data_IF_442221958671
#
_entry.id   IF_442221958671
#
_cell.length_a   1.000
_cell.length_b   1.000
_cell.length_c   1.000
_cell.angle_alpha   90.00
_cell.angle_beta   90.00
_cell.angle_gamma   90.00
#
_symmetry.space_group_name_H-M   'P 1'
#
loop_
_entity.id
_entity.type
_entity.pdbx_description
1 polymer ?
#
# COMPACT_ATOMS: atom_id res chain seq x y z
N UNK A 1 -21.37 2.21 3.41
CA UNK A 1 -20.96 1.57 2.42
C UNK A 1 -19.15 0.99 2.48
N UNK A 2 -19.25 -0.64 1.73
CA UNK A 2 -18.05 -0.76 2.37
C UNK A 2 -17.19 -1.28 1.43
N UNK A 3 -15.65 -1.45 2.26
CA UNK A 3 -14.23 -1.70 1.33
C UNK A 3 -14.57 -2.64 0.23
N UNK A 4 -15.38 -2.87 -0.27
CA UNK A 4 -15.76 -3.52 -1.57
C UNK A 4 -15.91 -2.66 -2.54
N UNK A 5 -16.74 -1.76 -2.28
CA UNK A 5 -17.24 -0.72 -2.75
C UNK A 5 -16.02 0.47 -3.18
N UNK A 6 -15.51 0.97 -2.31
CA UNK A 6 -14.00 1.57 -2.16
C UNK A 6 -13.06 0.90 -3.65
N UNK A 7 -13.09 -0.35 -3.47
CA UNK A 7 -11.72 -1.23 -4.73
C UNK A 7 -12.31 -0.92 -5.88
N UNK A 8 -14.14 -1.27 -5.86
CA UNK A 8 -14.53 -1.58 -7.24
C UNK A 8 -14.82 -0.22 -8.03
N UNK A 9 -14.80 1.18 -7.24
CA UNK A 9 -15.13 2.18 -7.94
C UNK A 9 -13.76 2.65 -8.49
N UNK A 10 -12.49 2.40 -7.28
CA UNK A 10 -11.13 2.89 -8.05
C UNK A 10 -10.82 1.47 -8.54
N UNK A 11 -10.41 0.61 -8.94
CA UNK A 11 -10.52 -0.07 -10.70
C UNK A 11 -11.35 0.37 -11.69
N UNK A 12 -12.45 1.07 -11.45
CA UNK A 12 -13.51 1.31 -12.62
C UNK A 12 -12.63 2.87 -13.09
N UNK A 13 -12.28 3.54 -12.08
CA UNK A 13 -11.76 4.56 -12.44
C UNK A 13 -10.51 4.74 -13.11
N UNK A 14 -9.42 4.12 -12.19
CA UNK A 14 -8.28 3.65 -12.64
C UNK A 14 -7.97 3.21 -14.52
N UNK A 15 -9.24 1.82 -14.32
CA UNK A 15 -9.06 1.62 -16.12
C UNK A 15 -9.40 2.80 -16.84
N UNK A 16 -10.19 3.39 -16.38
CA UNK A 16 -11.51 4.66 -17.41
C UNK A 16 -9.96 5.52 -17.57
N UNK A 17 -9.21 5.99 -17.09
CA UNK A 17 -8.34 7.03 -17.06
C UNK A 17 -7.24 6.34 -17.37
N UNK A 18 -6.91 5.24 -17.98
CA UNK A 18 -5.76 4.91 -18.75
C UNK A 18 -4.75 4.88 -17.74
N UNK A 19 -4.64 4.52 -16.46
CA UNK A 19 -3.51 4.83 -15.31
C UNK A 19 -3.27 3.05 -15.16
N UNK A 20 -4.47 2.89 -15.11
CA UNK A 20 -4.16 1.05 -15.48
C UNK A 20 -5.25 -0.19 -16.52
N UNK A 21 -4.79 -1.08 -16.90
CA UNK A 21 -5.19 -2.16 -17.80
C UNK A 21 -6.51 -2.69 -16.91
N UNK A 22 -7.36 -3.43 -17.60
CA UNK A 22 -8.08 -4.05 -16.93
C UNK A 22 -7.97 -5.25 -16.13
N UNK A 23 -8.07 -5.64 -15.01
CA UNK A 23 -6.86 -6.36 -14.18
C UNK A 23 -7.35 -7.76 -13.77
N UNK A 24 -7.95 -8.34 -14.82
CA UNK A 24 -8.38 -9.53 -15.06
C UNK A 24 -7.85 -11.10 -13.99
N UNK A 25 -6.16 -10.66 -13.86
CA UNK A 25 -5.19 -12.03 -13.52
C UNK A 25 -3.97 -11.29 -12.35
N UNK A 26 -4.73 -10.05 -11.70
CA UNK A 26 -3.20 -9.36 -10.86
C UNK A 26 -3.48 -9.85 -9.21
N UNK A 27 -4.76 -10.65 -9.18
CA UNK A 27 -4.78 -10.30 -7.52
C UNK A 27 -5.03 -11.83 -6.74
N UNK A 28 -4.14 -11.88 -6.06
CA UNK A 28 -4.26 -12.75 -4.92
C UNK A 28 -5.77 -13.69 -4.75
N UNK A 29 -5.83 -15.35 -4.82
CA UNK A 29 -6.77 -16.27 -4.09
C UNK A 29 -6.87 -15.61 -3.04
N UNK A 30 -8.28 -16.15 -2.37
CA UNK A 30 -8.64 -16.51 -0.69
C UNK A 30 -7.27 -17.16 -0.17
N UNK A 31 -7.16 -18.47 -1.09
CA UNK A 31 -5.87 -19.89 -0.50
C UNK A 31 -4.72 -18.94 -0.60
N UNK A 32 -4.14 -18.07 -1.11
CA UNK A 32 -2.76 -17.35 -1.27
C UNK A 32 -2.80 -16.89 0.08
N UNK A 33 -3.92 -16.12 0.17
CA UNK A 33 -4.03 -14.56 1.30
C UNK A 33 -3.74 -15.81 2.38
N UNK A 34 -4.89 -17.17 2.62
CA UNK A 34 -4.75 -17.24 4.12
C UNK A 34 -3.82 -18.29 4.37
N UNK A 35 -3.23 -19.15 3.45
CA UNK A 35 -1.59 -19.92 3.29
C UNK A 35 -0.87 -18.12 4.82
N UNK A 36 -0.80 -17.35 4.05
CA UNK A 36 0.42 -16.35 4.61
C UNK A 36 -0.11 -15.48 5.70
N UNK A 37 -1.41 -15.88 6.09
CA UNK A 37 -2.03 -15.29 7.33
C UNK A 37 -1.66 -16.13 8.06
N UNK A 38 -1.39 -17.74 7.90
CA UNK A 38 -0.91 -18.81 8.87
C UNK A 38 0.29 -18.61 9.17
N UNK A 39 0.95 -18.39 7.88
CA UNK A 39 2.25 -18.77 7.93
C UNK A 39 3.06 -17.66 8.95
N UNK A 40 2.65 -16.08 8.90
CA UNK A 40 2.51 -15.50 9.79
C UNK A 40 1.69 -15.13 11.37
N UNK A 41 0.55 -16.17 11.55
CA UNK A 41 0.28 -16.37 12.31
C UNK A 41 -0.72 -14.92 12.72
N UNK A 42 -1.46 -14.45 11.86
CA UNK A 42 -2.54 -13.12 12.01
C UNK A 42 -3.03 -13.13 11.20
N UNK A 43 -4.40 -12.65 11.36
CA UNK A 43 -5.17 -12.03 10.49
C UNK A 43 -5.04 -11.20 9.15
N UNK A 44 -5.42 -10.81 8.40
CA UNK A 44 -5.11 -9.32 7.33
C UNK A 44 -6.12 -8.49 7.36
N UNK A 45 -6.45 -7.33 7.98
CA UNK A 45 -7.25 -6.15 7.62
C UNK A 45 -7.91 -6.83 6.28
N UNK A 46 -9.11 -6.52 6.17
CA UNK A 46 -10.23 -6.77 5.04
C UNK A 46 -9.73 -5.56 4.50
N UNK A 47 -8.78 -4.57 4.44
CA UNK A 47 -8.72 -3.35 3.30
C UNK A 47 -7.39 -3.99 2.49
N UNK A 48 -6.31 -4.67 3.68
CA UNK A 48 -5.18 -5.12 2.95
C UNK A 48 -5.32 -6.72 2.25
N UNK A 49 -6.40 -7.52 2.74
CA UNK A 49 -7.44 -8.51 1.60
C UNK A 49 -7.45 -8.52 1.05
N UNK A 50 -8.56 -7.33 0.82
CA UNK A 50 -9.04 -6.53 -0.82
C UNK A 50 -7.86 -5.91 -1.78
N UNK A 51 -6.80 -5.39 -1.15
CA UNK A 51 -5.32 -5.13 -1.76
C UNK A 51 -5.27 -6.43 -2.49
N UNK A 52 -4.49 -7.10 -1.98
CA UNK A 52 -4.02 -8.39 -2.50
C UNK A 52 -4.87 -9.08 -3.36
N UNK A 53 -6.51 -9.14 -3.26
CA UNK A 53 -7.74 -9.52 -4.11
C UNK A 53 -7.38 -9.01 -5.40
N UNK A 54 -6.90 -7.60 -5.01
CA UNK A 54 -6.78 -6.74 -6.61
C UNK A 54 -5.92 -6.68 -7.43
N UNK A 55 -4.44 -6.62 -6.44
CA UNK A 55 -3.25 -6.60 -6.99
C UNK A 55 -2.05 -7.77 -6.82
N UNK A 56 -2.50 -8.21 -5.25
CA UNK A 56 -1.60 -9.13 -4.31
C UNK A 56 -0.30 -9.94 -5.77
N UNK A 57 -0.69 -10.33 -6.78
CA UNK A 57 0.51 -10.96 -7.59
C UNK A 57 0.93 -10.56 -8.69
N UNK A 58 0.80 -8.87 -8.60
CA UNK A 58 1.32 -8.08 -9.14
C UNK A 58 2.01 -6.60 -8.81
N UNK A 59 2.92 -5.38 -9.80
CA UNK A 59 2.52 -4.41 -9.14
C UNK A 59 2.00 -3.71 -10.11
N UNK A 60 0.97 -2.59 -9.44
CA UNK A 60 0.27 -1.61 -10.15
C UNK A 60 0.92 -0.77 -10.95
N UNK A 61 0.77 -0.10 -11.90
CA UNK A 61 1.39 0.53 -12.79
C UNK A 61 1.31 2.02 -11.48
N UNK A 62 -0.14 2.31 -11.32
CA UNK A 62 -0.06 3.49 -10.67
C UNK A 62 0.42 3.50 -8.66
N UNK A 63 1.26 2.52 -8.59
CA UNK A 63 1.98 2.41 -7.42
C UNK A 63 3.30 2.69 -7.54
N UNK A 64 4.38 2.03 -8.90
CA UNK A 64 5.36 1.79 -9.07
C UNK A 64 6.26 1.39 -8.14
N UNK A 65 5.43 0.79 -6.95
CA UNK A 65 6.35 -0.27 -5.96
C UNK A 65 5.71 -0.95 -5.65
N UNK A 66 6.55 -2.51 -5.80
CA UNK A 66 5.96 -3.58 -5.55
C UNK A 66 5.29 -4.08 -4.24
N UNK A 67 4.44 -4.61 -3.80
CA UNK A 67 3.47 -4.65 -2.87
C UNK A 67 2.88 -6.07 -2.67
N UNK A 68 3.82 -6.86 -3.47
CA UNK A 68 3.10 -8.26 -3.55
C UNK A 68 3.52 -9.12 -2.29
N UNK A 69 2.35 -10.08 -2.65
CA UNK A 69 2.12 -10.92 -1.30
C UNK A 69 3.52 -12.20 -1.23
N UNK A 70 4.17 -12.64 -2.21
CA UNK A 70 5.41 -12.83 -2.10
C UNK A 70 6.20 -12.99 -2.22
N UNK A 71 6.11 -11.23 -1.46
CA UNK A 71 7.79 -10.70 -1.26
C UNK A 71 7.64 -10.44 -0.01
N UNK A 72 6.62 -11.10 0.43
CA UNK A 72 6.27 -10.81 2.83
C UNK A 72 7.69 -11.16 2.94
N UNK A 73 8.42 -12.22 2.80
CA UNK A 73 9.30 -12.70 3.54
C UNK A 73 10.54 -11.31 3.36
N UNK A 74 10.48 -11.38 1.94
CA UNK A 74 12.07 -10.08 1.92
C UNK A 74 11.02 -8.80 2.34
N UNK A 75 9.99 -8.42 2.45
CA UNK A 75 9.88 -7.15 3.12
C UNK A 75 10.13 -7.24 4.48
N UNK A 76 9.93 -8.12 5.00
CA UNK A 76 10.10 -8.66 6.93
C UNK A 76 11.83 -9.17 6.99
N UNK A 77 12.88 -9.30 6.15
CA UNK A 77 13.79 -9.57 6.37
C UNK A 77 14.47 -8.01 6.16
N UNK A 78 14.60 -7.68 5.33
CA UNK A 78 14.45 -5.65 5.30
C UNK A 78 13.95 -4.84 6.24
N UNK A 79 13.07 -5.19 6.95
CA UNK A 79 12.87 -4.07 8.09
C UNK A 79 13.15 -4.74 9.44
N UNK A 80 13.84 -5.83 9.07
CA UNK A 80 14.20 -6.64 10.42
C UNK A 80 15.82 -6.13 10.57
N UNK A 81 16.32 -6.31 9.68
CA UNK A 81 18.25 -5.96 8.91
C UNK A 81 18.14 -4.24 9.15
N UNK A 82 17.28 -3.43 9.12
CA UNK A 82 17.09 -1.92 9.32
C UNK A 82 16.42 -1.33 10.98
N UNK A 83 15.76 -2.47 11.06
CA UNK A 83 15.35 -2.12 12.52
C UNK A 83 16.82 -2.06 13.77
N UNK A 84 17.42 -3.52 13.24
CA UNK A 84 18.56 -3.95 14.38
C UNK A 84 19.60 -3.06 14.40
N UNK A 85 20.33 -2.42 12.98
CA UNK A 85 20.98 -1.64 12.47
C UNK A 85 21.01 -0.31 13.28
N UNK A 86 19.47 -0.13 13.75
CA UNK A 86 19.27 0.89 14.21
C UNK A 86 18.68 1.06 15.57
N UNK A 87 18.95 0.00 16.72
CA UNK A 87 18.55 -0.34 17.94
C UNK A 87 17.39 -0.04 17.98
N UNK A 88 15.99 -0.20 17.61
CA UNK A 88 14.80 -0.12 17.23
C UNK A 88 14.15 -1.48 17.12
N UNK A 89 12.64 -1.27 17.91
CA UNK A 89 11.98 -2.63 17.55
C UNK A 89 10.46 -2.33 16.55
N UNK A 90 10.22 -2.73 15.96
CA UNK A 90 8.44 -2.55 15.26
C UNK A 90 7.86 -2.76 16.57
N UNK A 91 6.64 -1.18 16.51
CA UNK A 91 5.76 -1.39 17.23
C UNK A 91 4.70 -2.38 17.20
N UNK A 92 4.51 -2.96 18.75
CA UNK A 92 3.49 -3.92 19.40
C UNK A 92 1.90 -3.68 17.95
N UNK A 93 1.78 -5.01 17.37
CA UNK A 93 0.61 -5.27 16.25
C UNK A 93 1.26 -4.60 14.97
N UNK A 94 2.70 -3.82 14.31
CA UNK A 94 3.05 -3.60 13.40
C UNK A 94 3.06 -4.90 12.31
N UNK A 95 2.67 -4.67 11.29
CA UNK A 95 3.03 -5.83 9.96
C UNK A 95 3.55 -5.41 8.81
N UNK A 96 4.55 -5.73 8.35
CA UNK A 96 5.53 -5.23 7.46
C UNK A 96 4.74 -5.79 6.20
N UNK A 97 4.40 -4.94 5.03
CA UNK A 97 3.76 -5.20 3.74
C UNK A 97 4.62 -4.44 2.67
N UNK A 98 5.46 -3.59 2.90
CA UNK A 98 6.19 -3.15 1.98
C UNK A 98 7.30 -2.75 1.93
N UNK A 99 8.26 -2.72 1.18
CA UNK A 99 10.04 -1.98 1.32
C UNK A 99 10.48 -1.47 0.31
N UNK A 100 11.35 -0.26 0.38
CA UNK A 100 11.33 0.21 -1.11
C UNK A 100 13.06 0.73 -0.91
N UNK A 101 13.66 -0.37 -1.44
CA UNK A 101 15.43 -0.14 -1.63
C UNK A 101 16.17 -0.34 -0.05
N UNK A 102 15.72 -1.44 0.95
CA UNK A 102 16.47 -1.22 2.11
C UNK A 102 16.47 -0.03 3.37
N UNK A 103 16.37 1.07 2.94
CA UNK A 103 15.76 2.14 3.65
C UNK A 103 14.93 2.36 4.11
N UNK A 104 13.89 2.10 3.78
CA UNK A 104 12.35 2.29 4.59
C UNK A 104 11.62 1.12 4.05
N UNK A 105 10.69 0.87 4.74
CA UNK A 105 9.66 -0.11 5.16
C UNK A 105 8.09 0.81 5.46
N UNK A 106 7.14 0.13 4.67
CA UNK A 106 5.76 0.29 4.94
C UNK A 106 5.24 -0.68 6.16
N UNK A 107 4.46 -0.53 7.17
CA UNK A 107 3.55 -1.61 7.61
C UNK A 107 2.34 -0.42 8.27
N UNK A 108 1.28 -1.68 8.46
CA UNK A 108 0.09 -1.30 9.35
C UNK A 108 0.33 -1.71 10.78
N UNK A 109 -0.91 -1.46 11.70
CA UNK A 109 -1.27 -1.79 12.81
C UNK A 109 -2.75 -3.13 12.60
N UNK A 110 -2.34 -3.67 12.90
CA UNK A 110 -3.26 -4.80 13.44
C UNK A 110 -4.25 -4.41 14.58
N UNK A 111 -5.81 -4.73 14.08
CA UNK A 111 -6.72 -4.45 15.30
C UNK A 111 -7.98 -3.69 14.71
N UNK A 112 -8.25 -3.61 13.13
CA UNK A 112 -8.70 -2.86 12.48
C UNK A 112 -8.79 -3.75 10.97
N UNK A 113 -9.76 -3.48 10.76
CA UNK A 113 -10.31 -3.85 9.03
C UNK A 113 -9.77 -2.79 8.20
N UNK A 114 -9.30 -1.78 8.65
CA UNK A 114 -9.04 -0.58 7.45
C UNK A 114 -7.60 0.35 8.73
N UNK A 115 -6.75 -0.19 8.67
CA UNK A 115 -5.96 0.08 10.04
C UNK A 115 -4.63 0.88 9.42
N UNK A 116 -4.34 1.97 10.38
CA UNK A 116 -3.51 3.04 10.38
C UNK A 116 -2.32 1.90 9.43
N UNK A 117 -1.73 3.17 8.45
CA UNK A 117 -0.41 2.54 8.02
C UNK A 117 0.63 3.98 8.47
N UNK A 118 1.91 3.19 8.22
CA UNK A 118 3.11 4.03 8.51
C UNK A 118 4.38 3.38 8.19
N UNK A 119 5.33 4.44 7.59
CA UNK A 119 6.54 4.51 6.97
C UNK A 119 7.44 4.72 8.10
N UNK A 120 8.44 4.12 7.72
CA UNK A 120 9.61 4.28 8.59
C UNK A 120 10.75 4.31 7.97
N UNK A 121 11.34 4.73 7.86
CA UNK A 121 12.70 5.24 7.06
C UNK A 121 13.98 5.73 7.78
N UNK A 122 14.82 5.67 7.33
CA UNK A 122 16.22 6.14 7.85
C UNK A 122 16.23 8.13 7.68
N UNK A 123 16.62 8.10 8.81
CA UNK A 123 16.66 10.17 8.95
C UNK A 123 17.66 10.44 8.02
N UNK A 124 18.46 10.17 7.63
CA UNK A 124 19.41 10.24 6.76
C UNK A 124 20.91 9.42 6.44
N UNK A 125 21.49 9.76 5.75
CA UNK A 125 23.19 9.30 6.00
C UNK A 125 23.77 9.95 6.49
N UNK A 126 23.40 11.09 7.47
CA UNK A 126 24.61 11.74 8.62
C UNK A 126 24.22 11.83 9.87
N UNK A 127 22.66 11.77 9.74
CA UNK A 127 21.97 11.56 11.35
C UNK A 127 21.39 10.36 11.66
N UNK A 128 21.97 9.28 12.35
CA UNK A 128 21.58 8.05 12.39
C UNK A 128 20.19 8.35 13.08
N UNK A 129 19.57 6.88 13.16
CA UNK A 129 18.07 6.30 13.58
C UNK A 129 17.09 7.04 12.45
N UNK A 130 15.68 6.45 12.79
CA UNK A 130 14.69 6.42 12.17
C UNK A 130 13.56 7.19 12.47
N UNK A 131 12.67 7.58 11.20
CA UNK A 131 11.80 8.64 10.97
C UNK A 131 10.98 7.93 10.81
N UNK A 132 9.78 7.93 10.93
CA UNK A 132 8.06 7.54 11.29
C UNK A 132 7.13 8.47 10.40
N UNK A 133 6.20 8.49 9.26
CA UNK A 133 5.56 9.21 8.87
C UNK A 133 4.24 8.28 8.68
N UNK A 134 3.25 9.12 9.63
CA UNK A 134 1.79 8.75 9.32
C UNK A 134 0.83 8.67 8.27
N UNK A 135 -0.04 7.50 7.57
CA UNK A 135 -0.60 7.89 6.30
C UNK A 135 -2.09 7.78 6.67
N UNK A 136 -2.27 7.77 7.86
CA UNK A 136 -3.60 7.49 8.63
C UNK A 136 -3.79 6.07 8.02
N UNK A 137 -5.46 5.92 7.18
CA UNK A 137 -5.96 3.84 7.18
C UNK A 137 -4.94 3.92 6.02
N UNK A 138 -5.28 2.59 5.80
CA UNK A 138 -5.11 1.76 4.32
C UNK A 138 -5.21 2.31 3.45
N UNK A 139 -6.67 2.61 3.14
CA UNK A 139 -7.28 3.30 1.72
C UNK A 139 -6.73 4.61 1.75
N UNK A 140 -6.72 5.70 2.88
CA UNK A 140 -5.88 6.66 2.57
C UNK A 140 -4.33 7.00 2.05
N UNK A 141 -3.74 5.91 2.79
CA UNK A 141 -2.55 5.52 2.41
C UNK A 141 -2.39 5.12 0.33
N UNK A 142 -3.45 4.47 0.13
CA UNK A 142 -3.58 4.05 -1.14
C UNK A 142 -3.55 4.83 -1.92
N UNK A 143 -4.63 6.10 -1.96
CA UNK A 143 -4.98 7.16 -2.54
C UNK A 143 -4.01 7.89 -2.60
N UNK A 144 -3.15 8.35 -1.59
CA UNK A 144 -1.74 9.17 -1.40
C UNK A 144 -0.86 8.70 -2.01
N UNK A 145 -0.66 7.20 -2.53
CA UNK A 145 0.94 7.03 -3.01
C UNK A 145 -0.06 6.92 -4.55
N UNK A 146 -1.27 6.94 -5.09
CA UNK A 146 -1.85 6.45 -6.22
C UNK A 146 -1.52 7.95 -6.87
N UNK A 147 -1.51 9.36 -5.88
CA UNK A 147 -2.18 10.93 -6.15
C UNK A 147 -0.63 11.06 -6.43
N UNK A 148 0.42 10.77 -5.90
CA UNK A 148 1.89 10.93 -6.02
C UNK A 148 2.37 10.63 -7.16
N UNK A 149 1.88 9.50 -7.27
CA UNK A 149 2.54 8.51 -8.97
C UNK A 149 1.67 9.09 -10.17
N UNK A 150 0.86 9.98 -10.68
CA UNK A 150 -0.11 10.23 -10.96
C UNK A 150 0.52 11.80 -11.19
N UNK A 151 1.03 12.51 -10.38
CA UNK A 151 1.59 13.68 -10.32
C UNK A 151 3.30 13.93 -10.87
N UNK A 152 3.98 12.50 -10.55
CA UNK A 152 5.47 12.14 -10.92
C UNK A 152 5.35 11.85 -11.97
N UNK A 153 4.39 11.01 -12.54
CA UNK A 153 4.14 10.25 -14.17
C UNK A 153 4.00 11.60 -15.09
N UNK A 154 2.88 12.56 -14.77
CA UNK A 154 2.41 13.38 -15.32
C UNK A 154 3.78 14.93 -15.60
N UNK A 155 4.62 14.72 -14.43
CA UNK A 155 5.86 15.75 -14.24
C UNK A 155 6.66 15.45 -15.61
N UNK A 156 7.63 13.91 -15.49
CA UNK A 156 7.92 13.37 -16.56
C UNK A 156 7.44 13.20 -17.55
N UNK A 157 6.18 13.40 -18.15
CA UNK A 157 5.85 13.18 -19.57
C UNK A 157 4.93 11.72 -19.56
N UNK A 158 5.10 10.69 -18.97
CA UNK A 158 4.58 9.76 -19.08
C UNK A 158 3.34 9.25 -18.81
N UNK A 159 2.41 10.37 -19.05
CA UNK A 159 1.01 10.35 -18.89
C UNK A 159 0.32 11.19 -19.33
N UNK A 160 -1.02 11.66 -19.89
CA UNK A 160 -1.06 13.25 -20.03
C UNK A 160 -2.64 13.24 -19.34
N UNK A 161 -2.97 13.26 -18.04
CA UNK A 161 -3.95 13.47 -17.68
C UNK A 161 -4.29 14.86 -16.89
N UNK A 162 -5.43 15.09 -16.47
CA UNK A 162 -5.92 16.82 -16.25
C UNK A 162 -5.66 16.14 -14.35
N UNK A 163 -4.75 16.22 -13.72
CA UNK A 163 -3.83 16.27 -12.82
C UNK A 163 -5.38 16.66 -11.49
N UNK A 164 -5.69 17.54 -11.54
CA UNK A 164 -6.62 18.19 -10.41
C UNK A 164 -7.61 17.43 -10.75
N UNK A 165 -8.79 17.16 -11.82
CA UNK A 165 -9.31 16.14 -11.66
C UNK A 165 -9.60 15.07 -11.43
N UNK A 166 -8.06 14.00 -11.78
CA UNK A 166 -7.95 12.71 -10.91
C UNK A 166 -7.89 12.97 -9.84
N UNK A 167 -7.21 14.20 -9.14
CA UNK A 167 -7.21 13.94 -7.73
C UNK A 167 -8.42 14.30 -7.07
N UNK A 168 -9.81 14.90 -7.60
CA UNK A 168 -11.20 15.12 -7.37
C UNK A 168 -11.80 14.16 -7.17
N UNK A 169 -11.34 13.67 -8.20
CA UNK A 169 -12.23 12.04 -7.99
C UNK A 169 -11.63 10.70 -7.31
N UNK A 170 -10.39 11.01 -6.68
CA UNK A 170 -9.88 10.11 -5.90
C UNK A 170 -10.28 10.13 -4.76
N UNK A 171 -10.10 11.34 -4.44
CA UNK A 171 -10.81 12.28 -3.07
C UNK A 171 -12.70 11.51 -2.92
N UNK A 172 -13.22 12.08 -3.44
CA UNK A 172 -14.40 11.26 -3.80
C UNK A 172 -14.45 9.49 -3.44
N UNK A 173 -13.60 9.05 -3.75
CA UNK A 173 -13.32 7.67 -3.84
C UNK A 173 -12.97 7.13 -2.14
N UNK A 174 -12.24 7.95 -1.58
CA UNK A 174 -11.67 7.93 -0.60
C UNK A 174 -12.51 8.36 0.20
N UNK A 175 -13.72 8.61 0.32
CA UNK A 175 -14.98 9.14 0.78
C UNK A 175 -15.65 7.94 1.10
N UNK A 176 -15.79 6.86 0.11
CA UNK A 176 -16.48 5.75 0.20
C UNK A 176 -16.05 4.53 1.27
N UNK A 177 -14.47 4.71 1.68
CA UNK A 177 -14.06 3.73 2.83
C UNK A 177 -14.37 4.59 4.30
N UNK A 178 -15.06 5.44 3.96
CA UNK A 178 -14.82 6.23 5.19
C UNK A 178 -16.08 6.35 6.04
N UNK A 179 -16.96 5.88 5.41
CA UNK A 179 -18.82 5.34 5.92
C UNK A 179 -18.58 3.93 5.82
N UNK A 180 -17.68 3.47 6.13
CA UNK A 180 -17.40 1.78 6.03
C UNK A 180 -18.21 0.99 7.66
#
# INVERSE_FOLDING_TARGET
MSLQAFYARLDQFLCTVALEEPTRVLGCSEAEIAAQEHTYGVRFPLAYRLFLKWCGRTTLKSLDQDFQLDFLEYYWGSARDLLAENQAVLEPGGFVFGEWQGYNFFYFLLGSDNPPVKLCMIKSDTEPGLEYTNYGRFTNWLIDRIKSMVEIRQSIRKINVDVPAVWAELDQIALVADYA
#
